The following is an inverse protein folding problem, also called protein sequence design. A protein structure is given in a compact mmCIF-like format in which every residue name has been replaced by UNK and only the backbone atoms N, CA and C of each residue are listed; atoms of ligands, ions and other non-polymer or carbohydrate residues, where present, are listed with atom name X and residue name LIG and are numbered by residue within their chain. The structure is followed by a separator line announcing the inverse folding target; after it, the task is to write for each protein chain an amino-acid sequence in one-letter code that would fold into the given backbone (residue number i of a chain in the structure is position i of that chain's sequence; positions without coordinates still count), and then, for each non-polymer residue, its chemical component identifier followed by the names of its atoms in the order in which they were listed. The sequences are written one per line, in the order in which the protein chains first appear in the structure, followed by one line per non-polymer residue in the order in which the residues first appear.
data_IF_135091356459
#
_entry.id   IF_135091356459
#
_cell.length_a   1.000
_cell.length_b   1.000
_cell.length_c   1.000
_cell.angle_alpha   90.00
_cell.angle_beta   90.00
_cell.angle_gamma   90.00
#
_symmetry.space_group_name_H-M   'P 1'
#
loop_
_entity.id
_entity.type
_entity.pdbx_description
1 polymer ?
2 non-polymer ?
3 water ?
#
# COMPACT_ATOMS: atom_id res chain seq x y z
N UNK A 5 -13.61 -12.30 -9.07
CA UNK A 5 -12.35 -11.60 -8.85
C UNK A 5 -11.47 -11.60 -10.09
N UNK A 6 -10.71 -10.52 -10.25
CA UNK A 6 -9.80 -10.37 -11.38
C UNK A 6 -8.38 -10.77 -10.95
N UNK A 7 -8.12 -10.66 -9.64
CA UNK A 7 -6.83 -11.06 -9.11
C UNK A 7 -6.75 -10.69 -7.65
N UNK A 8 -5.55 -10.82 -7.07
CA UNK A 8 -5.30 -10.34 -5.72
C UNK A 8 -4.14 -9.36 -5.76
N UNK A 9 -4.07 -8.47 -4.78
CA UNK A 9 -2.89 -7.65 -4.61
C UNK A 9 -2.38 -7.82 -3.20
N UNK A 10 -1.15 -8.32 -3.08
CA UNK A 10 -0.46 -8.38 -1.80
C UNK A 10 0.07 -7.00 -1.48
N UNK A 11 -0.46 -6.38 -0.43
CA UNK A 11 0.02 -5.08 0.01
C UNK A 11 0.95 -5.26 1.21
N UNK A 12 2.25 -5.23 0.98
CA UNK A 12 3.16 -5.29 2.12
C UNK A 12 3.31 -3.90 2.69
N UNK A 13 2.80 -3.70 3.90
CA UNK A 13 2.98 -2.43 4.59
C UNK A 13 4.35 -2.50 5.28
N UNK A 14 5.36 -1.93 4.63
CA UNK A 14 6.74 -2.17 5.06
C UNK A 14 7.05 -1.41 6.33
N UNK A 15 6.82 -0.10 6.29
CA UNK A 15 7.14 0.73 7.45
C UNK A 15 6.42 2.08 7.39
N UNK A 16 6.31 2.71 8.56
CA UNK A 16 5.92 4.10 8.65
C UNK A 16 7.14 4.91 9.04
N UNK A 17 7.27 6.10 8.46
CA UNK A 17 8.45 6.94 8.68
C UNK A 17 8.02 8.29 9.21
N UNK A 18 8.59 8.66 10.37
CA UNK A 18 8.30 9.92 11.04
C UNK A 18 6.81 10.21 11.16
N UNK A 19 6.08 9.27 11.75
CA UNK A 19 4.65 9.45 11.96
C UNK A 19 4.40 10.46 13.06
N UNK A 20 3.17 10.95 13.11
CA UNK A 20 2.80 11.94 14.12
C UNK A 20 2.77 11.36 15.52
N UNK A 21 3.04 12.24 16.48
CA UNK A 21 3.00 11.90 17.89
C UNK A 21 1.58 12.10 18.41
N UNK A 22 1.01 11.07 19.05
CA UNK A 22 -0.36 11.19 19.58
C UNK A 22 -0.49 10.78 21.03
N UNK A 23 0.61 10.49 21.71
CA UNK A 23 0.55 10.17 23.15
C UNK A 23 1.74 10.80 23.87
N UNK A 24 1.83 12.12 23.72
CA UNK A 24 2.81 13.01 24.38
C UNK A 24 4.23 12.91 23.83
N UNK A 25 4.83 11.72 23.87
CA UNK A 25 6.20 11.56 23.36
C UNK A 25 6.29 10.59 22.20
N UNK A 26 5.32 9.69 22.09
CA UNK A 26 5.36 8.73 20.98
C UNK A 26 3.94 8.36 20.58
N UNK A 27 3.81 7.25 19.86
CA UNK A 27 2.52 6.76 19.39
C UNK A 27 2.53 5.25 19.39
N UNK A 28 1.35 4.67 19.19
CA UNK A 28 1.21 3.22 19.08
C UNK A 28 0.50 2.87 17.77
N UNK A 29 1.22 3.00 16.64
CA UNK A 29 0.55 3.06 15.33
C UNK A 29 0.16 1.75 14.71
N UNK A 30 -0.97 1.80 14.00
CA UNK A 30 -1.40 0.72 13.12
C UNK A 30 -2.04 1.33 11.88
N UNK A 31 -2.19 0.52 10.83
CA UNK A 31 -2.83 0.98 9.60
C UNK A 31 -4.05 0.12 9.31
N UNK A 32 -5.14 0.76 8.92
CA UNK A 32 -6.26 0.04 8.32
C UNK A 32 -6.12 0.22 6.80
N UNK A 33 -6.16 -0.88 6.05
CA UNK A 33 -6.07 -0.82 4.60
C UNK A 33 -7.40 -1.25 4.01
N UNK A 34 -7.98 -0.43 3.13
CA UNK A 34 -9.30 -0.72 2.58
C UNK A 34 -9.31 -0.77 1.05
N UNK A 35 -10.21 -1.56 0.49
CA UNK A 35 -10.60 -1.41 -0.92
C UNK A 35 -12.11 -1.56 -0.94
N UNK A 36 -12.80 -0.44 -1.13
CA UNK A 36 -14.24 -0.42 -0.88
C UNK A 36 -14.56 -0.95 0.51
N UNK A 37 -15.50 -1.88 0.58
CA UNK A 37 -15.92 -2.43 1.87
C UNK A 37 -14.94 -3.44 2.47
N UNK A 38 -13.98 -3.88 1.67
CA UNK A 38 -12.97 -4.82 2.14
C UNK A 38 -11.96 -4.09 3.01
N UNK A 39 -11.66 -4.63 4.18
CA UNK A 39 -10.74 -3.94 5.09
C UNK A 39 -9.87 -4.92 5.88
N UNK A 40 -8.60 -4.55 6.05
CA UNK A 40 -7.62 -5.35 6.77
C UNK A 40 -6.81 -4.42 7.66
N UNK A 41 -6.03 -4.96 8.59
CA UNK A 41 -5.24 -4.11 9.48
C UNK A 41 -3.85 -4.68 9.73
N UNK A 42 -2.88 -3.79 9.93
CA UNK A 42 -1.56 -4.19 10.41
C UNK A 42 -1.61 -4.43 11.91
N UNK A 43 -0.52 -5.01 12.41
CA UNK A 43 -0.33 -5.07 13.85
C UNK A 43 -0.09 -3.67 14.40
N UNK A 44 -0.24 -3.56 15.70
CA UNK A 44 0.16 -2.37 16.44
C UNK A 44 1.59 -2.52 16.92
N UNK A 45 2.42 -1.50 16.74
CA UNK A 45 3.74 -1.49 17.38
C UNK A 45 3.76 -0.39 18.45
N UNK A 46 4.18 -0.74 19.66
CA UNK A 46 4.08 0.19 20.77
C UNK A 46 5.22 1.18 20.85
N UNK A 47 4.85 2.44 21.06
CA UNK A 47 5.76 3.54 21.36
C UNK A 47 6.83 3.71 20.29
N UNK A 48 6.37 3.87 19.06
CA UNK A 48 7.26 4.24 17.98
C UNK A 48 6.57 5.19 17.00
N UNK A 49 7.34 6.08 16.39
CA UNK A 49 6.82 6.87 15.28
C UNK A 49 7.51 6.44 13.99
N UNK A 50 8.24 5.33 14.06
CA UNK A 50 8.86 4.72 12.88
C UNK A 50 8.63 3.21 12.85
N UNK A 51 7.35 2.79 12.83
CA UNK A 51 7.03 1.37 12.95
C UNK A 51 7.50 0.56 11.76
N UNK A 52 8.16 -0.56 12.04
CA UNK A 52 8.59 -1.49 11.02
C UNK A 52 7.60 -2.65 10.97
N UNK A 53 6.37 -2.33 10.56
CA UNK A 53 5.29 -3.31 10.56
C UNK A 53 5.64 -4.57 9.77
N UNK A 54 6.13 -4.37 8.54
CA UNK A 54 6.41 -5.49 7.63
C UNK A 54 5.26 -6.50 7.62
N UNK A 55 4.04 -5.99 7.48
CA UNK A 55 2.83 -6.79 7.48
C UNK A 55 2.26 -6.86 6.09
N UNK A 56 2.09 -8.06 5.54
CA UNK A 56 1.53 -8.19 4.21
C UNK A 56 0.05 -8.54 4.26
N UNK A 57 -0.75 -7.67 3.65
CA UNK A 57 -2.21 -7.76 3.68
C UNK A 57 -2.72 -7.97 2.26
N UNK A 58 -3.45 -9.06 2.03
CA UNK A 58 -3.85 -9.42 0.68
C UNK A 58 -5.29 -9.03 0.36
N UNK A 59 -5.44 -8.15 -0.63
CA UNK A 59 -6.75 -7.67 -1.07
C UNK A 59 -7.25 -8.45 -2.27
N UNK A 60 -8.53 -8.81 -2.23
CA UNK A 60 -9.19 -9.37 -3.40
C UNK A 60 -9.61 -8.25 -4.33
N UNK A 61 -9.24 -8.36 -5.60
CA UNK A 61 -9.57 -7.31 -6.56
C UNK A 61 -10.80 -7.67 -7.39
N UNK A 62 -11.82 -6.83 -7.32
CA UNK A 62 -13.01 -7.01 -8.14
C UNK A 62 -13.08 -5.93 -9.22
N UNK A 63 -12.79 -4.70 -8.81
CA UNK A 63 -12.82 -3.55 -9.72
C UNK A 63 -11.56 -2.73 -9.50
N UNK A 64 -10.59 -2.84 -10.43
CA UNK A 64 -9.29 -2.20 -10.23
C UNK A 64 -9.33 -0.66 -10.20
N UNK A 65 -10.48 -0.07 -10.52
CA UNK A 65 -10.62 1.38 -10.51
C UNK A 65 -10.92 1.94 -9.11
N UNK A 66 -11.22 1.04 -8.17
CA UNK A 66 -11.46 1.42 -6.78
C UNK A 66 -10.11 1.62 -6.10
N UNK A 67 -9.90 2.79 -5.48
CA UNK A 67 -8.62 3.08 -4.82
C UNK A 67 -8.36 2.16 -3.63
N UNK A 68 -7.09 1.86 -3.40
CA UNK A 68 -6.69 1.27 -2.13
C UNK A 68 -6.47 2.41 -1.14
N UNK A 69 -7.14 2.34 0.01
CA UNK A 69 -7.08 3.41 1.00
C UNK A 69 -6.34 2.94 2.23
N UNK A 70 -5.53 3.83 2.79
CA UNK A 70 -4.78 3.52 4.00
C UNK A 70 -5.02 4.61 5.04
N UNK A 71 -5.31 4.18 6.27
CA UNK A 71 -5.59 5.10 7.37
C UNK A 71 -4.73 4.71 8.55
N UNK A 72 -3.93 5.64 9.05
CA UNK A 72 -3.07 5.36 10.20
C UNK A 72 -3.73 5.88 11.46
N UNK A 73 -3.65 5.10 12.54
CA UNK A 73 -4.21 5.50 13.84
C UNK A 73 -3.28 5.16 14.99
N UNK A 74 -3.44 5.89 16.09
CA UNK A 74 -2.82 5.59 17.38
C UNK A 74 -3.73 4.69 18.21
N UNK A 75 -3.21 3.57 18.71
CA UNK A 75 -4.02 2.72 19.58
C UNK A 75 -4.02 3.31 20.98
N UNK A 76 -5.19 3.56 21.56
CA UNK A 76 -5.27 4.26 22.84
C UNK A 76 -6.46 3.76 23.64
N UNK A 77 -6.37 3.88 24.96
CA UNK A 77 -7.42 3.40 25.86
C UNK A 77 -8.74 4.14 25.68
N UNK A 78 -8.69 5.38 25.20
CA UNK A 78 -9.88 6.22 25.14
C UNK A 78 -10.35 6.59 23.73
N UNK A 79 -9.44 7.10 22.91
CA UNK A 79 -9.77 7.46 21.54
C UNK A 79 -8.56 7.14 20.67
N UNK A 80 -8.78 6.46 19.55
CA UNK A 80 -7.68 6.16 18.62
C UNK A 80 -7.52 7.33 17.65
N UNK A 81 -6.61 8.24 17.96
CA UNK A 81 -6.39 9.45 17.16
C UNK A 81 -5.95 9.11 15.75
N UNK A 82 -6.52 9.80 14.77
CA UNK A 82 -6.05 9.63 13.40
C UNK A 82 -4.64 10.18 13.24
N UNK A 83 -3.88 9.53 12.36
CA UNK A 83 -2.49 9.90 12.08
C UNK A 83 -2.26 9.99 10.57
N UNK A 84 -3.32 10.35 9.85
CA UNK A 84 -3.21 10.60 8.43
C UNK A 84 -3.82 9.52 7.55
N UNK A 85 -4.03 9.85 6.29
CA UNK A 85 -4.55 8.87 5.34
C UNK A 85 -3.93 9.06 3.97
N UNK A 86 -3.99 8.03 3.15
CA UNK A 86 -3.58 8.16 1.76
C UNK A 86 -4.36 7.16 0.92
N UNK A 87 -4.22 7.28 -0.39
CA UNK A 87 -4.81 6.28 -1.26
C UNK A 87 -3.89 6.01 -2.43
N UNK A 88 -4.14 4.91 -3.12
CA UNK A 88 -3.31 4.49 -4.23
C UNK A 88 -4.17 3.88 -5.33
N UNK A 89 -3.81 4.19 -6.57
CA UNK A 89 -4.49 3.65 -7.75
C UNK A 89 -3.72 2.41 -8.21
N UNK A 90 -4.40 1.27 -8.32
CA UNK A 90 -3.70 0.06 -8.75
C UNK A 90 -3.84 -0.17 -10.24
N UNK A 91 -4.47 0.76 -10.96
CA UNK A 91 -4.59 0.56 -12.41
C UNK A 91 -3.23 0.53 -13.14
N UNK A 92 -2.23 1.34 -12.72
CA UNK A 92 -0.93 1.18 -13.40
C UNK A 92 -0.31 -0.21 -13.23
N UNK A 93 -0.41 -0.78 -12.03
CA UNK A 93 0.01 -2.15 -11.77
C UNK A 93 -0.68 -3.12 -12.72
N UNK A 94 -1.99 -2.99 -12.82
CA UNK A 94 -2.79 -3.86 -13.68
C UNK A 94 -2.38 -3.68 -15.15
N UNK A 95 -2.06 -2.45 -15.54
CA UNK A 95 -1.61 -2.20 -16.92
C UNK A 95 -0.35 -3.03 -17.22
N UNK A 96 0.57 -3.08 -16.26
CA UNK A 96 1.79 -3.85 -16.47
C UNK A 96 1.49 -5.35 -16.46
N UNK A 97 0.57 -5.78 -15.59
CA UNK A 97 0.14 -7.17 -15.57
C UNK A 97 -0.35 -7.59 -16.96
N UNK A 98 -1.10 -6.70 -17.60
CA UNK A 98 -1.68 -7.00 -18.90
C UNK A 98 -0.66 -7.01 -20.03
N UNK A 99 0.57 -6.56 -19.76
CA UNK A 99 1.62 -6.63 -20.78
C UNK A 99 2.10 -8.07 -20.99
N UNK A 100 1.88 -8.91 -19.98
CA UNK A 100 2.25 -10.33 -20.02
C UNK A 100 3.73 -10.56 -20.28
N UNK A 101 4.56 -9.76 -19.62
CA UNK A 101 6.01 -9.90 -19.70
C UNK A 101 6.46 -11.14 -18.94
N UNK A 102 7.29 -11.96 -19.59
CA UNK A 102 7.86 -13.15 -18.96
C UNK A 102 9.33 -13.35 -19.36
N UNK A 103 10.10 -14.06 -18.54
CA UNK A 103 11.45 -14.47 -18.92
C UNK A 103 12.56 -13.42 -18.87
N UNK A 104 12.30 -12.32 -18.16
CA UNK A 104 13.25 -11.21 -18.06
C UNK A 104 14.07 -11.24 -16.74
N UNK A 105 15.04 -10.36 -16.59
CA UNK A 105 15.83 -10.35 -15.37
C UNK A 105 15.00 -9.82 -14.19
N UNK A 106 15.36 -10.20 -12.97
CA UNK A 106 14.76 -9.58 -11.78
C UNK A 106 14.92 -8.07 -11.83
N UNK A 107 13.94 -7.37 -11.27
CA UNK A 107 13.98 -5.92 -11.14
C UNK A 107 14.02 -5.21 -12.48
N UNK A 108 13.28 -5.75 -13.44
CA UNK A 108 13.10 -5.08 -14.72
C UNK A 108 11.98 -4.05 -14.59
N UNK A 109 12.37 -2.77 -14.51
CA UNK A 109 11.40 -1.69 -14.38
C UNK A 109 10.73 -1.36 -15.71
N UNK A 110 9.41 -1.34 -15.72
CA UNK A 110 8.64 -1.21 -16.95
C UNK A 110 7.67 -0.02 -16.93
N UNK A 111 7.37 0.49 -15.74
CA UNK A 111 6.50 1.66 -15.67
C UNK A 111 6.83 2.50 -14.44
N UNK A 112 6.72 3.81 -14.59
CA UNK A 112 6.93 4.73 -13.47
C UNK A 112 5.74 5.65 -13.30
N UNK A 113 5.32 5.86 -12.05
CA UNK A 113 4.21 6.76 -11.75
C UNK A 113 4.75 7.95 -10.95
N UNK A 114 4.49 9.16 -11.43
CA UNK A 114 5.09 10.37 -10.86
C UNK A 114 4.15 11.01 -9.83
N UNK A 115 4.71 11.62 -8.78
CA UNK A 115 3.83 12.36 -7.86
C UNK A 115 3.22 13.58 -8.52
N UNK A 116 1.99 13.91 -8.15
CA UNK A 116 1.36 15.15 -8.60
C UNK A 116 0.45 15.68 -7.48
N UNK A 117 -0.35 16.71 -7.74
CA UNK A 117 -1.15 17.32 -6.68
C UNK A 117 -2.33 16.48 -6.25
N UNK A 118 -2.73 15.53 -7.09
CA UNK A 118 -3.91 14.72 -6.80
C UNK A 118 -3.56 13.43 -6.06
N UNK A 119 -2.46 12.78 -6.44
CA UNK A 119 -2.14 11.50 -5.83
C UNK A 119 -1.33 11.68 -4.56
N UNK A 120 -1.02 10.57 -3.90
CA UNK A 120 -0.36 10.64 -2.60
C UNK A 120 1.10 10.20 -2.66
N UNK A 121 1.68 10.12 -3.86
CA UNK A 121 3.05 9.62 -3.94
C UNK A 121 4.04 10.63 -3.37
N UNK A 122 5.01 10.14 -2.60
CA UNK A 122 6.07 10.99 -2.06
C UNK A 122 7.23 11.11 -3.04
N UNK A 123 7.36 10.12 -3.90
CA UNK A 123 8.41 10.09 -4.92
C UNK A 123 7.91 9.22 -6.05
N UNK A 124 8.59 9.28 -7.20
CA UNK A 124 8.29 8.37 -8.29
C UNK A 124 8.20 6.91 -7.85
N UNK A 125 7.09 6.27 -8.23
CA UNK A 125 6.84 4.87 -7.93
C UNK A 125 7.24 4.00 -9.12
N UNK A 126 7.87 2.86 -8.86
CA UNK A 126 8.31 1.97 -9.93
C UNK A 126 7.53 0.66 -9.95
N UNK A 127 7.18 0.22 -11.15
CA UNK A 127 6.50 -1.05 -11.32
C UNK A 127 7.43 -1.92 -12.13
N UNK A 128 7.71 -3.11 -11.62
CA UNK A 128 8.77 -3.92 -12.19
C UNK A 128 8.43 -5.40 -12.18
N UNK A 129 9.23 -6.16 -12.91
CA UNK A 129 9.06 -7.60 -12.99
C UNK A 129 10.17 -8.29 -12.22
N UNK A 130 9.78 -9.18 -11.32
CA UNK A 130 10.68 -10.17 -10.74
C UNK A 130 9.91 -11.48 -10.84
N UNK A 131 10.24 -12.31 -11.84
CA UNK A 131 9.27 -13.28 -12.37
C UNK A 131 8.86 -14.42 -11.46
N UNK A 132 7.63 -14.88 -11.66
CA UNK A 132 6.74 -14.37 -12.71
C UNK A 132 6.17 -12.97 -12.54
N UNK A 133 6.54 -12.32 -11.45
CA UNK A 133 5.61 -11.43 -10.77
C UNK A 133 5.75 -9.93 -11.04
N UNK A 134 4.60 -9.26 -11.03
CA UNK A 134 4.53 -7.82 -11.18
C UNK A 134 4.46 -7.17 -9.79
N UNK A 135 5.43 -6.31 -9.51
CA UNK A 135 5.57 -5.67 -8.21
C UNK A 135 5.61 -4.16 -8.34
N UNK A 136 5.25 -3.46 -7.26
CA UNK A 136 5.32 -2.01 -7.27
C UNK A 136 5.87 -1.51 -5.95
N UNK A 137 6.90 -0.67 -6.01
CA UNK A 137 7.43 0.02 -4.83
C UNK A 137 6.78 1.40 -4.71
N UNK A 138 6.22 1.70 -3.54
CA UNK A 138 5.43 2.91 -3.31
C UNK A 138 5.81 3.59 -2.00
N UNK A 139 6.04 4.90 -2.03
CA UNK A 139 6.10 5.67 -0.79
C UNK A 139 4.96 6.68 -0.83
N UNK A 140 4.09 6.62 0.18
CA UNK A 140 2.94 7.51 0.25
C UNK A 140 3.17 8.59 1.28
N UNK A 141 2.92 9.84 0.92
CA UNK A 141 2.84 10.88 1.93
C UNK A 141 1.43 10.93 2.49
N UNK A 142 1.31 11.10 3.79
CA UNK A 142 0.00 11.07 4.41
C UNK A 142 -0.68 12.43 4.38
N UNK A 143 -1.99 12.39 4.16
CA UNK A 143 -2.86 13.57 4.19
C UNK A 143 -3.48 13.77 5.56
N UNK A 144 -3.87 15.01 5.85
CA UNK A 144 -4.60 15.35 7.06
C UNK A 144 -3.81 15.02 8.33
N UNK A 145 -2.50 15.24 8.26
CA UNK A 145 -1.60 15.01 9.39
C UNK A 145 -0.32 15.84 9.20
N UNK A 146 0.34 16.20 10.30
CA UNK A 146 1.44 17.16 10.22
C UNK A 146 2.73 16.54 9.69
N UNK A 147 2.82 15.22 9.73
CA UNK A 147 3.98 14.50 9.21
C UNK A 147 3.67 13.03 9.03
N UNK A 148 4.53 12.34 8.28
CA UNK A 148 4.44 10.90 8.15
C UNK A 148 4.36 10.39 6.72
N UNK A 149 5.08 9.30 6.48
CA UNK A 149 5.03 8.56 5.22
C UNK A 149 4.83 7.09 5.49
N UNK A 150 4.19 6.40 4.55
CA UNK A 150 4.08 4.95 4.59
C UNK A 150 4.78 4.34 3.38
N UNK A 151 5.65 3.35 3.61
CA UNK A 151 6.30 2.65 2.49
C UNK A 151 5.62 1.30 2.23
N UNK A 152 5.31 1.03 0.97
CA UNK A 152 4.58 -0.17 0.58
C UNK A 152 5.31 -0.92 -0.50
N UNK A 153 5.10 -2.23 -0.53
CA UNK A 153 5.47 -3.00 -1.72
C UNK A 153 4.26 -3.81 -2.14
N UNK A 154 3.82 -3.61 -3.38
CA UNK A 154 2.68 -4.34 -3.89
C UNK A 154 3.13 -5.51 -4.75
N UNK A 155 2.34 -6.58 -4.76
CA UNK A 155 2.57 -7.67 -5.69
C UNK A 155 1.26 -8.21 -6.21
N UNK A 156 1.14 -8.27 -7.53
CA UNK A 156 -0.05 -8.84 -8.14
C UNK A 156 -0.02 -10.35 -8.00
N UNK A 157 -1.19 -10.94 -7.78
CA UNK A 157 -1.33 -12.39 -7.75
C UNK A 157 -2.40 -12.77 -8.77
N UNK A 158 -2.04 -13.60 -9.75
CA UNK A 158 -3.04 -14.02 -10.73
C UNK A 158 -3.92 -15.09 -10.12
N UNK A 159 -5.18 -15.11 -10.53
CA UNK A 159 -6.11 -16.16 -10.13
C UNK A 159 -6.24 -17.17 -11.27
N UNK A 160 -5.63 -18.36 -11.12
CA UNK A 160 -5.54 -19.36 -12.21
C UNK A 160 -6.89 -19.75 -12.81
N UNK A 161 -6.89 -20.31 -14.01
CA UNK A 161 -8.13 -20.64 -14.69
C UNK A 161 -8.23 -22.01 -15.34
N UNK A 162 -9.43 -22.48 -15.73
CA UNK A 162 -10.77 -21.85 -15.61
C UNK A 162 -10.97 -20.50 -16.35
N UNK A 163 -11.70 -20.49 -17.46
CA UNK A 163 -11.96 -19.20 -18.09
C UNK A 163 -13.37 -19.08 -18.67
N UNK A 164 -13.88 -17.85 -18.71
CA UNK A 164 -15.26 -17.59 -19.06
C UNK A 164 -16.11 -17.66 -17.81
N UNK A 165 -16.56 -16.51 -17.31
CA UNK A 165 -17.33 -16.46 -16.06
C UNK A 165 -18.62 -17.26 -16.14
X LIG B 1 -1.35 5.29 21.90
X LIG C 1 -4.04 10.46 21.85
#
# INVERSE_FOLDING_TARGET
MLGHLVGLVKVRVVRGVNLAVRDLRSSDPYVIVRMGKQKLKTRVIKKTTNPEWNDELTLSIEDPAVPVRLEVYDKDTFIDDAMGNAELDIRPLVEVVKMKIEGVADNTVVKKVVPNRQNCLAEESTIYISEGKVKQDVVLRLRDVECGEIELQLQWVDIPGSKGV
K K
K K
#
